data_IF_046037695514
#
_entry.id   IF_046037695514
#
_cell.length_a   1.000
_cell.length_b   1.000
_cell.length_c   1.000
_cell.angle_alpha   90.00
_cell.angle_beta   90.00
_cell.angle_gamma   90.00
#
_symmetry.space_group_name_H-M   'P 1'
#
loop_
_entity.id
_entity.type
_entity.pdbx_description
1 polymer ?
#
# COMPACT_ATOMS: atom_id res chain seq x y z
N UNK A 1 1.93 -3.88 -14.64
CA UNK A 1 1.44 -2.15 -15.20
C UNK A 1 1.08 -1.36 -13.59
N UNK A 2 1.45 -0.23 -12.84
CA UNK A 2 0.73 -0.04 -12.01
C UNK A 2 -0.37 1.26 -12.31
N UNK A 3 -1.75 1.00 -11.50
CA UNK A 3 -2.85 1.91 -11.73
C UNK A 3 -3.04 2.65 -10.56
N UNK A 4 -2.67 4.05 -10.37
CA UNK A 4 -3.14 5.06 -9.30
C UNK A 4 -4.60 5.07 -9.34
N UNK A 5 -5.13 4.97 -7.95
CA UNK A 5 -7.02 4.91 -8.14
C UNK A 5 -7.57 6.64 -7.37
N UNK A 6 -8.23 7.06 -7.89
CA UNK A 6 -8.63 8.48 -7.80
C UNK A 6 -9.65 8.29 -6.73
N UNK A 7 -9.73 9.68 -5.79
CA UNK A 7 -10.80 9.44 -4.46
C UNK A 7 -12.72 9.66 -5.19
N UNK A 8 -13.31 9.00 -4.24
CA UNK A 8 -14.77 8.81 -4.45
C UNK A 8 -15.49 9.38 -3.70
N UNK A 9 -14.70 10.64 -2.98
CA UNK A 9 -16.07 11.40 -2.09
C UNK A 9 -15.35 12.56 -1.18
N UNK A 10 -15.86 13.47 -1.50
CA UNK A 10 -15.03 15.17 -0.73
C UNK A 10 -14.62 15.21 0.56
N UNK A 11 -15.47 14.36 1.50
CA UNK A 11 -14.92 14.35 3.06
C UNK A 11 -13.88 13.78 3.70
N UNK A 12 -12.91 12.84 2.79
CA UNK A 12 -11.73 12.47 3.30
C UNK A 12 -10.98 12.64 2.10
N UNK A 13 -9.92 13.16 2.30
CA UNK A 13 -8.35 13.16 1.10
C UNK A 13 -8.11 11.88 0.92
N UNK A 14 -8.35 11.31 -0.59
CA UNK A 14 -8.17 10.02 -0.97
C UNK A 14 -7.26 9.33 -0.74
N UNK A 15 -6.96 8.48 0.50
CA UNK A 15 -5.54 7.97 0.27
C UNK A 15 -5.00 7.19 -0.85
N UNK A 16 -4.67 7.08 -1.53
CA UNK A 16 -3.86 6.16 -3.00
C UNK A 16 -3.84 4.93 -2.51
N UNK A 17 -3.91 3.89 -3.28
CA UNK A 17 -4.13 2.64 -3.28
C UNK A 17 -2.87 2.34 -4.63
N UNK A 18 -2.08 1.03 -4.15
CA UNK A 18 -1.20 0.88 -5.10
C UNK A 18 -1.73 -0.87 -5.49
N UNK A 19 -2.12 -1.14 -6.59
CA UNK A 19 -2.35 -2.35 -7.04
C UNK A 19 -1.11 -3.18 -7.77
N UNK A 20 -0.75 -4.11 -7.58
CA UNK A 20 0.13 -4.86 -8.05
C UNK A 20 0.11 -6.07 -8.98
N UNK A 21 -0.66 -6.14 -10.28
CA UNK A 21 -0.75 -7.34 -10.58
C UNK A 21 0.19 -8.05 -12.27
N UNK A 22 -0.31 -9.13 -12.20
CA UNK A 22 1.13 -9.30 -13.42
C UNK A 22 -0.09 -9.17 -14.74
N UNK A 23 0.72 -8.46 -15.72
CA UNK A 23 0.05 -7.66 -16.68
C UNK A 23 -0.34 -8.98 -17.69
N UNK A 24 0.36 -10.22 -17.84
CA UNK A 24 -0.04 -11.05 -18.80
C UNK A 24 -1.47 -11.92 -18.32
N UNK A 25 -1.08 -12.32 -17.34
CA UNK A 25 -3.21 -12.97 -16.56
C UNK A 25 -3.75 -12.13 -15.95
N UNK A 26 -3.29 -10.58 -15.45
CA UNK A 26 -4.42 -10.05 -15.04
C UNK A 26 -4.49 -10.05 -13.88
N UNK A 27 -4.12 -11.51 -13.09
CA UNK A 27 -3.84 -12.12 -11.34
C UNK A 27 -3.52 -10.56 -10.78
N UNK A 28 -4.38 -10.41 -9.50
CA UNK A 28 -4.00 -9.46 -9.04
C UNK A 28 -2.76 -10.23 -7.91
N UNK A 29 -1.64 -9.76 -7.52
CA UNK A 29 -0.85 -10.10 -6.45
C UNK A 29 -0.54 -9.53 -5.46
N UNK A 30 -1.00 -8.18 -5.36
CA UNK A 30 -0.91 -7.77 -3.69
C UNK A 30 -2.01 -6.43 -4.03
N UNK A 31 -2.28 -5.75 -3.16
CA UNK A 31 -2.95 -4.32 -2.81
C UNK A 31 -2.37 -3.65 -1.58
N UNK A 32 -1.65 -2.32 -1.63
CA UNK A 32 -1.03 -1.53 -0.81
C UNK A 32 -2.45 -0.53 -0.55
N UNK A 33 -2.66 -0.41 0.63
CA UNK A 33 -3.94 0.86 1.24
C UNK A 33 -3.61 1.80 2.40
N UNK A 34 -4.05 2.65 2.41
CA UNK A 34 -3.90 3.58 3.86
C UNK A 34 -4.84 2.86 4.85
N UNK A 35 -5.77 2.64 4.30
CA UNK A 35 -6.76 1.81 5.42
C UNK A 35 -6.54 0.81 6.01
N UNK A 36 -6.06 0.60 7.45
CA UNK A 36 -6.06 -0.15 8.42
C UNK A 36 -7.29 -1.24 8.15
N UNK A 37 -7.46 -2.34 7.59
CA UNK A 37 -8.34 -3.81 7.96
C UNK A 37 -7.43 -4.84 7.25
N UNK A 38 -7.57 -6.13 8.51
CA UNK A 38 -6.85 -7.19 8.26
C UNK A 38 -7.92 -7.45 6.51
N UNK A 39 -6.90 -8.33 5.76
CA UNK A 39 -7.93 -8.87 4.47
C UNK A 39 -8.76 -9.77 5.01
N UNK A 40 -9.75 -9.56 4.95
CA UNK A 40 -10.98 -10.64 4.88
C UNK A 40 -10.47 -12.12 4.49
N UNK A 41 -10.11 -12.87 5.14
CA UNK A 41 -9.64 -14.20 4.66
C UNK A 41 -10.22 -14.81 3.56
N UNK A 42 -9.17 -15.22 2.64
CA UNK A 42 -9.58 -16.62 2.11
C UNK A 42 -7.82 -17.08 2.80
N UNK A 43 -8.46 -18.30 3.48
CA UNK A 43 -7.78 -19.22 3.20
C UNK A 43 -6.23 -19.55 3.63
N UNK A 44 -5.53 -19.70 5.00
CA UNK A 44 -4.64 -20.27 5.02
C UNK A 44 -3.57 -19.90 6.24
N UNK A 45 -3.89 -20.39 7.86
CA UNK A 45 -2.92 -20.29 8.97
C UNK A 45 -1.99 -19.86 9.00
N UNK A 46 -1.76 -18.85 10.20
CA UNK A 46 -0.58 -19.60 11.82
C UNK A 46 -0.64 -17.90 12.65
N UNK A 47 -1.36 -18.88 13.66
CA UNK A 47 -0.52 -17.95 15.13
C UNK A 47 -0.18 -16.54 15.56
N UNK A 48 -0.80 -16.15 16.07
CA UNK A 48 -0.43 -15.62 17.27
C UNK A 48 0.32 -14.41 17.99
N UNK A 49 -0.30 -13.40 17.89
CA UNK A 49 0.29 -12.34 19.18
C UNK A 49 0.31 -10.92 19.18
N UNK A 50 -0.39 -10.63 20.80
CA UNK A 50 -0.79 -9.58 20.93
C UNK A 50 0.29 -8.04 21.47
N UNK A 51 0.31 -6.96 20.60
CA UNK A 51 0.92 -5.75 20.90
C UNK A 51 0.31 -5.06 20.30
N UNK A 52 -0.64 -4.35 21.14
CA UNK A 52 -1.72 -3.20 21.26
C UNK A 52 -0.82 -2.11 21.03
N UNK A 53 -0.54 -0.92 19.85
CA UNK A 53 -0.09 0.48 20.12
C UNK A 53 0.44 0.74 19.22
N UNK A 54 0.93 0.17 18.26
CA UNK A 54 2.06 0.46 17.19
C UNK A 54 1.37 0.62 15.72
N UNK A 55 0.01 -0.08 15.91
CA UNK A 55 -0.58 0.55 14.93
C UNK A 55 -1.51 1.59 14.36
N UNK A 56 -1.71 2.39 15.76
CA UNK A 56 -1.76 3.89 15.04
C UNK A 56 -0.26 4.66 14.19
N UNK A 57 0.74 4.92 15.00
CA UNK A 57 1.77 5.06 14.47
C UNK A 57 2.00 4.49 13.09
N UNK A 58 2.00 3.51 12.75
CA UNK A 58 2.25 3.08 11.32
C UNK A 58 1.14 2.99 10.68
N UNK A 59 -0.43 3.29 10.94
CA UNK A 59 -1.30 4.08 10.06
C UNK A 59 -1.16 5.41 9.32
N UNK A 60 -0.45 6.03 10.34
CA UNK A 60 -0.13 7.19 9.96
C UNK A 60 0.76 7.66 8.67
N UNK A 61 2.00 6.53 8.93
CA UNK A 61 3.26 6.54 7.84
C UNK A 61 1.98 6.20 6.86
N UNK A 62 1.69 4.90 6.79
CA UNK A 62 1.37 4.35 5.07
C UNK A 62 0.36 5.55 4.72
N UNK A 63 -0.34 5.66 5.60
CA UNK A 63 -1.20 7.21 4.87
C UNK A 63 -0.58 8.25 4.15
N UNK A 64 0.11 8.74 4.78
CA UNK A 64 1.42 9.77 4.20
C UNK A 64 2.10 9.35 3.12
N UNK A 65 2.51 7.97 2.81
CA UNK A 65 3.42 7.36 2.03
C UNK A 65 2.75 6.81 0.31
N UNK A 66 1.00 6.97 0.73
CA UNK A 66 0.21 7.08 0.06
C UNK A 66 -0.42 8.35 -0.62
N UNK A 67 -0.29 9.67 -0.33
CA UNK A 67 -0.34 10.97 -0.68
C UNK A 67 -0.11 11.26 -1.63
N UNK A 68 -0.61 11.63 -2.45
CA UNK A 68 0.46 12.27 -3.46
C UNK A 68 1.01 12.04 -4.16
N UNK A 69 1.13 11.03 -4.50
CA UNK A 69 2.61 10.06 -4.89
C UNK A 69 2.73 10.26 -6.54
N UNK A 70 3.77 11.29 -6.71
CA UNK A 70 4.32 11.88 -7.77
C UNK A 70 5.52 11.26 -8.63
N UNK A 71 6.36 9.92 -7.87
CA UNK A 71 7.30 8.68 -8.61
C UNK A 71 6.96 7.57 -7.94
N UNK A 72 7.34 6.61 -8.93
CA UNK A 72 7.19 5.14 -8.85
C UNK A 72 8.45 4.42 -9.51
N UNK A 73 9.05 3.73 -8.37
CA UNK A 73 10.15 3.08 -9.11
C UNK A 73 9.97 1.15 -8.76
N UNK A 74 10.08 0.57 -9.43
CA UNK A 74 10.01 -1.33 -8.77
C UNK A 74 11.51 -1.76 -8.99
N UNK A 75 12.38 -2.36 -8.23
CA UNK A 75 12.99 -3.05 -8.61
C UNK A 75 12.51 -4.25 -8.63
N UNK A 76 13.11 -4.75 -10.02
CA UNK A 76 12.79 -6.54 -10.19
C UNK A 76 13.77 -7.61 -9.12
N UNK A 77 15.15 -7.51 -8.90
CA UNK A 77 16.01 -8.07 -8.24
C UNK A 77 15.53 -7.90 -6.59
N UNK A 78 14.86 -6.97 -6.22
CA UNK A 78 14.87 -7.06 -4.90
C UNK A 78 13.03 -7.17 -4.65
N UNK A 79 12.28 -7.44 -5.55
CA UNK A 79 10.86 -7.26 -5.54
C UNK A 79 10.19 -6.12 -4.24
N UNK A 80 10.66 -4.99 -5.04
CA UNK A 80 10.56 -3.82 -3.83
C UNK A 80 9.55 -2.30 -4.63
N UNK A 81 9.44 -1.78 -4.17
CA UNK A 81 8.60 -0.61 -4.93
C UNK A 81 9.22 0.61 -4.06
N UNK A 82 9.25 1.39 -4.81
CA UNK A 82 10.07 2.77 -4.24
C UNK A 82 8.76 3.92 -4.40
N UNK A 83 8.37 4.73 -3.81
CA UNK A 83 7.47 5.38 -4.39
C UNK A 83 7.94 7.15 -3.09
N UNK A 84 7.58 8.10 -4.06
CA UNK A 84 7.90 9.30 -3.73
C UNK A 84 6.32 10.08 -3.46
N UNK A 85 6.60 10.95 -2.70
CA UNK A 85 4.98 12.06 -2.32
C UNK A 85 5.51 13.57 -2.70
N UNK A 86 4.47 14.25 -2.75
CA UNK A 86 4.93 15.93 -2.92
C UNK A 86 5.82 16.34 -1.48
N UNK A 87 5.37 15.92 -0.48
CA UNK A 87 6.70 16.51 0.47
C UNK A 87 8.17 16.07 0.46
N UNK A 88 8.36 15.19 -0.54
CA UNK A 88 9.56 14.54 -1.01
C UNK A 88 10.19 13.65 -0.08
N UNK A 89 9.18 12.96 0.86
CA UNK A 89 9.75 11.69 1.12
C UNK A 89 9.76 10.47 0.74
N UNK A 90 10.61 9.66 0.39
CA UNK A 90 10.67 8.20 -0.12
C UNK A 90 9.96 6.84 0.78
N UNK A 91 9.18 6.05 0.52
CA UNK A 91 8.32 4.75 1.20
C UNK A 91 8.93 3.93 0.27
N UNK A 92 9.27 2.36 0.56
CA UNK A 92 10.20 1.51 0.13
C UNK A 92 9.06 0.71 0.71
N UNK A 93 8.49 -0.34 -0.04
CA UNK A 93 7.29 -1.65 0.06
C UNK A 93 7.99 -2.84 -0.22
N UNK A 94 8.38 -3.89 0.35
CA UNK A 94 8.57 -4.91 0.19
C UNK A 94 7.70 -5.90 0.41
N UNK A 95 7.60 -7.09 -0.64
CA UNK A 95 6.71 -8.16 -0.10
C UNK A 95 7.53 -9.00 0.50
#
# INVERSE_FOLDING_TARGET
MCFLSLPTSPDIPPTGSINISNILTGKCLAKITSSSGPPKEDESSSSSSSLGNNSKQRRNAVAEALEDITALFYDEERNEIYTGNRHGFVHVWSN
#
